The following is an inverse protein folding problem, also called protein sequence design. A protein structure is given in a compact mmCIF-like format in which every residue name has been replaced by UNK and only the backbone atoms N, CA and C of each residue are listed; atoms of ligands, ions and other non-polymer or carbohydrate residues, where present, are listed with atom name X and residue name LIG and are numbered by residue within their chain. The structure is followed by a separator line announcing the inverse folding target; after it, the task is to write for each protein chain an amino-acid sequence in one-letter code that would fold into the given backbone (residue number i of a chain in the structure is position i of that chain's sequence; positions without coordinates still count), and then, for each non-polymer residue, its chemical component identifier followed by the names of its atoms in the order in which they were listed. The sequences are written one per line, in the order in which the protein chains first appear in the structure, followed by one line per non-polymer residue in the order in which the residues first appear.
data_IF_855117549718
#
_entry.id   IF_855117549718
#
_cell.length_a   1.000
_cell.length_b   1.000
_cell.length_c   1.000
_cell.angle_alpha   90.00
_cell.angle_beta   90.00
_cell.angle_gamma   90.00
#
_symmetry.space_group_name_H-M   'P 1'
#
loop_
_entity.id
_entity.type
_entity.pdbx_description
1 polymer ?
#
# COMPACT_ATOMS: atom_id res chain seq x y z
N UNK A 1 -33.01 4.21 22.97
CA UNK A 1 -33.03 4.20 21.49
C UNK A 1 -31.83 5.15 20.92
N UNK A 2 -31.71 6.39 21.41
CA UNK A 2 -30.91 7.30 21.08
C UNK A 2 -29.36 6.86 21.43
N UNK A 3 -28.91 5.83 22.44
CA UNK A 3 -27.30 5.19 22.44
C UNK A 3 -26.87 4.57 21.05
N UNK A 4 -27.85 3.86 20.57
CA UNK A 4 -27.94 3.24 19.08
C UNK A 4 -27.59 3.98 17.66
N UNK A 5 -28.34 5.05 17.51
CA UNK A 5 -28.46 6.11 16.31
C UNK A 5 -26.58 6.55 16.45
N UNK A 6 -26.10 6.51 17.75
CA UNK A 6 -25.13 7.81 17.76
C UNK A 6 -24.08 6.83 17.25
N UNK A 7 -24.26 5.28 17.60
CA UNK A 7 -22.95 4.32 17.29
C UNK A 7 -22.98 4.10 16.02
N UNK A 8 -24.05 3.95 15.20
CA UNK A 8 -24.60 3.91 13.85
C UNK A 8 -23.46 4.59 12.85
N UNK A 9 -23.89 5.96 13.23
CA UNK A 9 -23.95 7.19 13.09
C UNK A 9 -22.48 7.62 12.75
N UNK A 10 -21.55 7.05 13.96
CA UNK A 10 -20.15 7.55 14.15
C UNK A 10 -19.12 5.84 13.41
N UNK A 11 -19.85 5.12 13.56
CA UNK A 11 -18.88 3.54 12.35
C UNK A 11 -19.67 4.22 10.76
N UNK A 12 -20.93 4.59 10.06
CA UNK A 12 -21.37 5.36 9.05
C UNK A 12 -19.95 6.50 8.48
N UNK A 13 -19.81 6.79 9.52
CA UNK A 13 -18.75 8.64 9.52
C UNK A 13 -17.84 8.09 9.53
N UNK A 14 -17.12 7.14 9.67
CA UNK A 14 -15.89 6.71 9.90
C UNK A 14 -15.05 5.58 8.58
N UNK A 15 -16.35 5.14 8.26
CA UNK A 15 -16.34 4.50 7.08
C UNK A 15 -16.19 5.32 5.66
N UNK A 16 -17.01 6.19 5.60
CA UNK A 16 -17.22 7.28 4.71
C UNK A 16 -15.94 8.24 4.71
N UNK A 17 -15.17 8.92 5.58
CA UNK A 17 -14.28 9.49 5.85
C UNK A 17 -13.11 8.12 4.97
N UNK A 18 -13.08 7.31 5.53
CA UNK A 18 -12.07 6.17 4.96
C UNK A 18 -11.99 5.79 3.35
N UNK A 19 -13.31 5.55 2.93
CA UNK A 19 -13.77 5.84 1.88
C UNK A 19 -13.37 6.80 0.63
N UNK A 20 -13.26 7.66 1.58
CA UNK A 20 -12.66 9.62 0.95
C UNK A 20 -11.57 9.47 0.56
N UNK A 21 -10.78 8.98 1.84
CA UNK A 21 -9.47 9.06 2.08
C UNK A 21 -8.91 7.85 0.86
N UNK A 22 -9.58 6.74 0.46
CA UNK A 22 -8.87 5.89 -0.11
C UNK A 22 -9.50 6.13 -1.75
N UNK A 23 -10.39 7.12 -1.84
CA UNK A 23 -10.42 7.50 -3.65
C UNK A 23 -10.01 8.51 -4.12
N UNK A 24 -9.45 9.58 -3.11
CA UNK A 24 -8.67 10.63 -3.15
C UNK A 24 -7.75 10.77 -3.27
N UNK A 25 -6.90 10.41 -1.93
CA UNK A 25 -5.34 10.12 -1.25
C UNK A 25 -4.43 9.23 -1.88
N UNK A 26 -5.20 8.03 -1.75
CA UNK A 26 -4.43 7.04 -2.65
C UNK A 26 -4.00 7.26 -4.33
N UNK A 27 -4.83 7.65 -5.36
CA UNK A 27 -4.59 7.52 -6.35
C UNK A 27 -3.37 8.81 -6.98
N UNK A 28 -4.17 10.03 -6.04
CA UNK A 28 -3.22 11.04 -6.11
C UNK A 28 -1.80 10.98 -5.44
N UNK A 29 -1.73 10.50 -4.42
CA UNK A 29 -0.38 9.70 -3.94
C UNK A 29 0.30 8.61 -4.76
N UNK A 30 -0.18 8.15 -5.29
CA UNK A 30 0.34 6.93 -5.83
C UNK A 30 1.05 7.47 -7.29
N UNK A 31 0.10 8.35 -8.32
CA UNK A 31 0.47 9.12 -9.30
C UNK A 31 1.27 10.12 -9.09
N UNK A 32 1.11 11.32 -8.34
CA UNK A 32 2.22 11.78 -8.10
C UNK A 32 3.72 11.47 -7.49
N UNK A 33 3.66 10.06 -6.61
CA UNK A 33 4.40 9.53 -5.94
C UNK A 33 5.25 8.70 -7.28
N UNK A 34 4.95 8.00 -8.36
CA UNK A 34 5.48 7.24 -8.93
C UNK A 34 6.06 8.26 -10.15
N UNK A 35 4.77 9.58 -10.41
CA UNK A 35 5.55 10.55 -11.54
C UNK A 35 7.20 11.12 -10.47
N UNK A 36 6.87 11.45 -9.57
CA UNK A 36 7.92 11.67 -9.12
C UNK A 36 9.73 11.52 -8.99
N UNK A 37 9.35 9.94 -8.27
CA UNK A 37 10.19 8.91 -7.91
C UNK A 37 10.91 8.20 -9.00
N UNK A 38 10.02 8.08 -9.95
CA UNK A 38 10.21 7.15 -11.52
C UNK A 38 9.99 7.48 -12.01
N UNK A 39 9.39 8.81 -12.65
CA UNK A 39 9.19 9.39 -13.92
C UNK A 39 10.57 9.66 -14.22
N UNK A 40 10.97 9.49 -15.74
CA UNK A 40 11.99 10.01 -16.39
C UNK A 40 11.45 10.53 -17.75
N UNK A 41 12.45 11.78 -17.55
CA UNK A 41 11.90 13.05 -18.44
C UNK A 41 13.09 12.47 -19.90
N UNK A 42 12.25 12.36 -20.97
CA UNK A 42 13.28 12.23 -22.30
C UNK A 42 14.20 13.42 -22.40
N UNK A 43 13.99 14.40 -21.70
CA UNK A 43 15.53 15.64 -21.20
C UNK A 43 16.27 14.66 -20.33
N UNK A 44 15.94 14.37 -19.32
CA UNK A 44 17.26 12.97 -18.66
C UNK A 44 17.99 11.98 -19.04
N UNK A 45 17.11 11.75 -20.15
CA UNK A 45 18.08 10.64 -20.79
C UNK A 45 18.74 11.24 -22.31
N UNK A 46 18.32 12.12 -22.62
CA UNK A 46 19.25 13.02 -23.46
C UNK A 46 20.62 13.56 -22.65
N UNK A 47 20.20 13.88 -21.39
CA UNK A 47 21.53 14.94 -21.35
C UNK A 47 22.60 14.04 -20.39
N UNK A 48 22.33 12.79 -19.89
CA UNK A 48 23.01 11.46 -19.77
C UNK A 48 23.51 10.62 -20.83
N UNK A 49 22.82 10.47 -21.95
CA UNK A 49 23.78 10.34 -23.49
C UNK A 49 24.69 11.21 -23.45
N UNK A 50 25.02 12.24 -23.51
CA UNK A 50 25.57 13.42 -23.98
C UNK A 50 26.64 13.26 -23.81
N UNK A 51 26.74 12.92 -22.22
CA UNK A 51 27.60 13.08 -20.71
C UNK A 51 28.65 11.62 -21.51
N UNK A 52 27.70 10.49 -21.68
CA UNK A 52 27.99 9.38 -21.80
C UNK A 52 29.25 8.92 -22.65
N UNK A 53 28.45 10.14 -24.13
CA UNK A 53 29.25 9.64 -25.39
C UNK A 53 30.46 10.53 -25.34
N UNK A 54 30.82 11.75 -24.50
CA UNK A 54 32.10 12.21 -24.05
C UNK A 54 33.18 11.25 -23.40
N UNK A 55 32.86 10.33 -22.86
CA UNK A 55 33.51 9.13 -22.62
C UNK A 55 33.93 7.55 -22.76
N UNK A 56 35.19 7.14 -23.03
CA UNK A 56 35.43 6.07 -23.46
C UNK A 56 34.92 5.01 -22.52
N UNK A 57 34.84 5.31 -20.87
CA UNK A 57 34.34 4.28 -20.44
C UNK A 57 32.74 4.02 -20.37
N UNK A 58 31.98 4.21 -21.26
CA UNK A 58 30.43 4.23 -21.66
C UNK A 58 30.47 3.08 -22.28
N UNK A 59 31.38 2.93 -23.31
CA UNK A 59 31.39 1.87 -24.54
C UNK A 59 30.66 1.81 -25.28
N UNK A 60 29.90 0.85 -26.09
CA UNK A 60 29.00 0.51 -26.98
C UNK A 60 27.56 0.37 -26.20
N UNK A 61 27.67 0.25 -25.09
CA UNK A 61 26.04 -0.23 -24.61
C UNK A 61 25.21 0.28 -23.98
N UNK A 62 25.74 1.96 -23.96
CA UNK A 62 25.03 3.09 -23.74
C UNK A 62 23.75 2.65 -23.84
N UNK A 63 22.89 2.83 -24.71
CA UNK A 63 21.43 2.13 -24.86
C UNK A 63 20.79 0.69 -24.28
N UNK A 64 21.90 0.29 -23.94
CA UNK A 64 21.16 -0.95 -23.29
C UNK A 64 21.38 -0.05 -21.97
N UNK A 65 22.67 0.16 -21.43
CA UNK A 65 22.03 0.66 -20.07
C UNK A 65 20.80 1.65 -19.42
N UNK A 66 20.34 2.72 -21.11
CA UNK A 66 19.91 3.57 -20.44
C UNK A 66 18.44 3.06 -20.62
N UNK A 67 18.00 1.61 -21.42
CA UNK A 67 17.15 1.24 -21.58
C UNK A 67 16.68 0.27 -20.54
N UNK A 68 17.75 -0.65 -19.76
CA UNK A 68 17.68 -0.97 -18.61
C UNK A 68 17.11 0.41 -17.22
N UNK A 69 17.71 0.95 -16.83
CA UNK A 69 17.29 2.07 -15.98
C UNK A 69 15.77 2.22 -16.24
N UNK A 70 15.21 2.72 -17.18
CA UNK A 70 14.05 3.30 -17.65
C UNK A 70 12.79 2.16 -17.51
N UNK A 71 13.49 0.83 -18.08
CA UNK A 71 12.31 -0.62 -17.51
C UNK A 71 12.34 -0.47 -16.13
N UNK A 72 13.51 -0.80 -15.49
CA UNK A 72 13.11 -1.06 -13.97
C UNK A 72 12.43 0.36 -13.53
N UNK A 73 12.47 1.57 -13.78
CA UNK A 73 11.47 2.63 -12.81
C UNK A 73 10.01 2.21 -13.64
N UNK A 74 9.71 1.87 -15.02
CA UNK A 74 8.24 1.70 -15.34
C UNK A 74 8.15 0.48 -14.54
N UNK A 75 8.36 -0.61 -14.35
CA UNK A 75 8.42 -1.43 -13.59
C UNK A 75 7.91 -1.06 -12.10
N UNK A 76 8.66 -0.20 -11.46
CA UNK A 76 8.54 0.71 -9.93
C UNK A 76 7.48 1.24 -10.30
N UNK A 77 6.87 2.24 -11.23
CA UNK A 77 5.66 3.02 -11.18
C UNK A 77 4.58 1.97 -11.39
N UNK A 78 4.41 0.98 -12.37
CA UNK A 78 4.00 0.36 -12.74
C UNK A 78 3.11 -0.73 -11.33
N UNK A 79 4.19 -1.49 -10.57
CA UNK A 79 3.78 -1.69 -9.17
C UNK A 79 3.07 -1.01 -8.32
N UNK A 80 3.83 0.33 -8.08
CA UNK A 80 2.95 0.97 -7.28
C UNK A 80 1.44 1.34 -7.75
N UNK A 81 1.35 1.62 -8.81
CA UNK A 81 -0.45 1.75 -10.17
C UNK A 81 -0.62 0.72 -9.14
N UNK A 82 -0.28 -1.01 -9.33
CA UNK A 82 -0.80 -1.97 -9.28
C UNK A 82 -1.27 -2.11 -7.86
N UNK A 83 -0.76 -2.15 -7.13
CA UNK A 83 -0.63 -1.89 -5.73
C UNK A 83 -1.33 -1.21 -5.23
N UNK A 84 -2.15 -0.02 -5.96
CA UNK A 84 -2.65 1.13 -5.42
C UNK A 84 -4.07 0.62 -6.03
N UNK A 85 -4.41 0.22 -6.87
CA UNK A 85 -5.53 -0.49 -7.57
C UNK A 85 -6.38 -1.63 -6.76
N UNK A 86 -5.01 -2.47 -6.38
CA UNK A 86 -5.24 -3.71 -5.83
C UNK A 86 -6.07 -3.44 -4.72
N UNK A 87 -5.36 -2.03 -3.51
CA UNK A 87 -5.90 -1.98 -2.38
C UNK A 87 -7.17 -1.26 -1.99
N UNK A 88 -7.45 -0.21 -3.62
CA UNK A 88 -8.52 0.31 -3.50
C UNK A 88 -9.65 -0.71 -4.09
N UNK A 89 -9.39 -1.92 -4.63
CA UNK A 89 -10.63 -3.11 -4.65
C UNK A 89 -10.82 -3.92 -3.23
N UNK A 90 -10.14 -3.78 -2.87
CA UNK A 90 -9.93 -4.90 -1.54
C UNK A 90 -10.65 -4.24 -0.54
N UNK A 91 -10.33 -2.93 -0.26
CA UNK A 91 -11.18 -1.66 0.32
C UNK A 91 -12.63 -1.71 0.22
N UNK A 92 -12.89 -1.35 -0.87
CA UNK A 92 -14.39 -1.49 -1.19
C UNK A 92 -15.01 -2.61 -1.00
N UNK A 93 -14.34 -3.24 -1.33
CA UNK A 93 -14.88 -5.34 -1.09
C UNK A 93 -15.22 -5.02 0.79
N UNK A 94 -14.48 -4.53 1.47
CA UNK A 94 -14.35 -4.56 2.84
C UNK A 94 -15.32 -3.95 3.42
N UNK A 95 -15.55 -2.25 2.49
CA UNK A 95 -16.66 -1.53 2.57
C UNK A 95 -17.86 -1.81 2.45
N UNK A 96 -18.22 -3.08 1.56
CA UNK A 96 -19.19 -3.68 1.17
C UNK A 96 -19.89 -4.55 1.90
N UNK A 97 -18.86 -5.56 2.79
CA UNK A 97 -19.34 -6.39 3.29
C UNK A 97 -19.47 -6.00 4.71
N UNK A 98 -18.93 -5.21 5.14
CA UNK A 98 -18.99 -4.23 6.26
C UNK A 98 -20.28 -3.49 6.57
N UNK A 99 -20.97 -3.31 5.16
CA UNK A 99 -21.99 -2.04 5.13
C UNK A 99 -23.24 -3.42 5.57
N UNK A 100 -23.52 -4.70 4.50
CA UNK A 100 -23.84 -5.86 4.44
C UNK A 100 -24.18 -6.08 5.81
N UNK A 101 -22.79 -6.28 6.79
CA UNK A 101 -23.31 -6.63 8.10
C UNK A 101 -23.86 -6.31 9.00
N UNK A 102 -23.86 -3.91 8.91
CA UNK A 102 -24.16 -3.38 9.40
C UNK A 102 -26.18 -3.09 9.08
N UNK A 103 -26.14 -3.49 8.05
CA UNK A 103 -27.50 -3.88 7.65
C UNK A 103 -28.15 -5.54 8.10
N UNK A 104 -27.70 -5.98 8.96
CA UNK A 104 -28.19 -7.28 8.85
C UNK A 104 -28.73 -7.63 8.48
N UNK A 105 -27.76 -8.29 6.92
CA UNK A 105 -27.74 -8.89 6.46
C UNK A 105 -26.73 -10.13 6.43
N UNK A 106 -27.10 -11.56 6.29
CA UNK A 106 -26.58 -12.84 6.64
C UNK A 106 -24.84 -12.90 6.64
N UNK A 107 -24.29 -11.38 6.67
CA UNK A 107 -22.60 -11.41 6.67
C UNK A 107 -22.33 -11.93 8.25
N UNK A 108 -21.55 -13.08 8.17
CA UNK A 108 -20.84 -12.91 9.49
C UNK A 108 -19.83 -12.42 9.59
N UNK A 109 -19.26 -12.32 11.31
CA UNK A 109 -17.64 -11.24 11.59
C UNK A 109 -16.69 -12.03 11.30
N UNK A 110 -16.74 -13.43 10.58
CA UNK A 110 -15.96 -14.28 10.31
C UNK A 110 -15.42 -14.02 8.61
N UNK A 111 -16.45 -13.52 8.56
CA UNK A 111 -16.10 -12.78 7.18
C UNK A 111 -15.28 -11.60 6.73
N UNK A 112 -15.81 -10.23 7.73
CA UNK A 112 -15.23 -9.50 7.92
C UNK A 112 -13.75 -9.35 8.30
N UNK A 113 -13.61 -10.42 9.23
CA UNK A 113 -11.90 -10.73 9.49
C UNK A 113 -11.40 -11.49 8.33
N UNK A 114 -11.97 -11.67 8.24
CA UNK A 114 -11.15 -13.25 6.71
C UNK A 114 -10.78 -12.47 5.37
N UNK A 115 -11.87 -10.92 5.33
CA UNK A 115 -11.20 -9.62 4.24
C UNK A 115 -10.34 -8.84 4.79
N UNK A 116 -10.06 -8.55 6.32
CA UNK A 116 -9.31 -8.04 6.55
C UNK A 116 -7.90 -8.58 6.76
N UNK A 117 -7.88 -9.75 6.58
CA UNK A 117 -6.74 -10.91 7.04
C UNK A 117 -5.83 -10.45 5.38
N UNK A 118 -6.92 -10.93 4.44
CA UNK A 118 -6.56 -11.46 2.78
C UNK A 118 -6.03 -9.60 2.62
N UNK A 119 -6.72 -8.19 3.15
CA UNK A 119 -6.24 -7.23 2.64
C UNK A 119 -4.63 -6.94 3.56
N UNK A 120 -4.36 -7.44 4.68
CA UNK A 120 -3.09 -7.33 5.22
C UNK A 120 -1.95 -8.29 4.43
N UNK A 121 -2.44 -9.68 4.00
CA UNK A 121 -1.46 -10.02 3.34
C UNK A 121 -1.44 -9.70 2.06
N UNK A 122 -2.43 -9.41 1.86
CA UNK A 122 -1.62 -8.12 0.37
C UNK A 122 -0.30 -7.15 0.62
N UNK A 123 -0.74 -6.26 1.26
CA UNK A 123 -0.21 -5.28 1.86
C UNK A 123 1.44 -5.91 2.15
N UNK A 124 1.56 -6.80 2.78
CA UNK A 124 2.59 -7.59 3.41
C UNK A 124 3.40 -7.91 1.79
N UNK A 125 2.55 -8.98 0.91
CA UNK A 125 3.33 -9.07 0.06
C UNK A 125 4.11 -8.06 -1.13
N UNK A 126 3.07 -6.86 -1.20
CA UNK A 126 2.99 -5.94 -2.35
C UNK A 126 4.42 -5.24 -1.36
N UNK A 127 4.36 -5.19 -0.52
CA UNK A 127 5.49 -4.17 0.14
C UNK A 127 7.17 -5.32 -0.46
N UNK A 128 7.06 -6.85 -0.02
CA UNK A 128 7.70 -7.46 -0.19
C UNK A 128 8.38 -7.63 -1.83
N UNK A 129 7.54 -7.67 -2.55
CA UNK A 129 7.69 -7.14 -3.95
C UNK A 129 8.74 -6.16 -4.23
N UNK A 130 8.09 -4.79 -3.48
CA UNK A 130 8.58 -3.38 -3.74
C UNK A 130 10.40 -3.69 -3.20
N UNK A 131 10.73 -3.84 -1.73
CA UNK A 131 11.48 -3.63 -1.33
C UNK A 131 12.56 -4.87 -2.68
N UNK A 132 11.88 -6.26 -2.90
CA UNK A 132 12.50 -6.68 -3.94
C UNK A 132 13.42 -6.06 -5.36
N UNK A 133 12.22 -5.33 -5.60
CA UNK A 133 12.69 -4.51 -6.74
C UNK A 133 13.51 -3.54 -6.81
N UNK A 134 13.58 -2.95 -5.38
CA UNK A 134 14.20 -1.83 -4.70
C UNK A 134 15.61 -2.54 -4.27
N UNK A 135 15.83 -3.75 -4.13
CA UNK A 135 17.02 -4.22 -3.93
C UNK A 135 17.90 -4.55 -5.58
N UNK A 136 16.94 -5.23 -6.33
CA UNK A 136 17.52 -4.95 -7.58
C UNK A 136 17.79 -4.22 -8.40
N UNK A 137 17.42 -2.98 -8.22
CA UNK A 137 17.54 -1.67 -8.35
C UNK A 137 19.41 -1.18 -8.28
N UNK A 138 19.53 -1.41 -6.50
CA UNK A 138 20.66 -1.06 -6.10
C UNK A 138 21.55 -1.55 -6.29
N UNK A 139 21.42 -3.26 -6.91
CA UNK A 139 22.65 -4.12 -7.20
C UNK A 139 22.87 -3.62 -8.57
N UNK A 140 21.94 -3.61 -9.33
CA UNK A 140 21.88 -3.29 -10.61
C UNK A 140 23.03 -1.32 -10.92
N UNK A 141 22.49 -0.63 -9.97
CA UNK A 141 23.14 0.90 -10.08
C UNK A 141 24.60 0.38 -9.92
N UNK A 142 24.99 -0.46 -8.79
CA UNK A 142 26.69 -0.52 -8.47
C UNK A 142 27.50 -0.81 -9.92
N UNK A 143 26.74 -1.60 -11.09
CA UNK A 143 27.04 -2.82 -12.16
C UNK A 143 27.05 -1.14 -13.29
N UNK A 144 26.44 -0.25 -13.01
CA UNK A 144 26.42 0.94 -14.21
C UNK A 144 27.56 1.19 -14.09
N UNK A 145 28.44 2.16 -14.84
CA UNK A 145 29.24 3.22 -14.69
C UNK A 145 28.48 4.61 -14.26
N UNK A 146 29.12 5.48 -13.25
CA UNK A 146 28.78 6.54 -12.33
C UNK A 146 27.92 7.55 -13.66
N UNK A 147 29.04 7.63 -14.69
CA UNK A 147 28.90 8.41 -15.56
C UNK A 147 27.30 7.93 -17.21
N UNK A 148 27.30 6.75 -17.11
CA UNK A 148 25.97 6.11 -17.46
C UNK A 148 24.83 5.89 -16.44
N UNK A 149 24.98 6.69 -15.53
CA UNK A 149 23.68 6.39 -14.36
C UNK A 149 22.42 7.95 -14.79
N UNK A 150 21.34 7.39 -14.49
CA UNK A 150 20.18 8.30 -15.27
C UNK A 150 20.35 9.02 -13.48
N UNK A 151 20.17 10.48 -13.54
CA UNK A 151 19.94 10.83 -12.43
C UNK A 151 18.93 10.94 -11.27
N UNK A 152 17.83 10.38 -11.73
CA UNK A 152 16.65 10.32 -11.29
C UNK A 152 16.65 8.68 -10.72
N UNK A 153 17.59 7.78 -11.55
CA UNK A 153 17.78 6.09 -11.37
C UNK A 153 18.78 5.96 -9.81
N UNK A 154 19.28 6.84 -9.81
CA UNK A 154 20.47 6.82 -8.84
C UNK A 154 19.83 7.56 -7.21
N UNK A 155 18.80 8.69 -7.71
CA UNK A 155 18.42 9.25 -6.91
C UNK A 155 17.60 8.24 -5.71
N UNK A 156 16.52 7.41 -6.65
CA UNK A 156 15.66 5.81 -6.54
C UNK A 156 15.95 4.86 -5.56
N UNK A 157 17.67 4.41 -6.14
CA UNK A 157 18.28 3.34 -5.84
C UNK A 157 19.43 3.36 -4.93
N UNK A 158 20.05 4.70 -4.46
CA UNK A 158 21.13 4.82 -3.93
C UNK A 158 21.47 4.01 -2.97
N UNK A 159 20.00 3.76 -2.39
CA UNK A 159 19.73 2.65 -1.05
C UNK A 159 18.68 2.43 -1.15
N UNK A 160 18.44 0.94 -0.14
CA UNK A 160 17.11 0.34 -0.39
C UNK A 160 15.71 0.87 0.63
N UNK A 161 16.27 1.77 1.29
CA UNK A 161 15.14 3.33 1.89
C UNK A 161 15.76 4.45 1.43
N UNK A 162 15.80 4.90 0.23
CA UNK A 162 16.11 5.75 -0.53
C UNK A 162 14.42 6.32 -0.73
N UNK A 163 13.54 5.58 -0.67
CA UNK A 163 12.25 5.65 -0.85
C UNK A 163 11.27 5.84 0.57
N UNK A 164 11.98 6.50 1.43
CA UNK A 164 10.89 6.68 2.97
C UNK A 164 9.91 7.32 2.76
N UNK A 165 9.25 7.63 1.46
CA UNK A 165 7.58 7.85 1.84
C UNK A 165 6.83 7.03 1.32
N UNK A 166 7.41 6.04 0.42
CA UNK A 166 6.52 4.93 0.34
C UNK A 166 6.89 3.76 1.09
N UNK A 167 7.76 4.04 1.51
CA UNK A 167 8.05 2.71 2.74
C UNK A 167 7.15 3.11 4.38
N UNK A 168 6.84 4.20 4.65
CA UNK A 168 6.24 5.06 5.56
C UNK A 168 4.81 4.93 5.23
N UNK A 169 4.57 5.46 4.26
CA UNK A 169 2.89 4.83 3.03
C UNK A 169 2.36 3.28 3.81
N UNK A 170 2.99 2.74 3.11
CA UNK A 170 3.03 0.84 3.22
C UNK A 170 3.03 0.29 5.04
N UNK A 171 4.27 0.90 5.68
CA UNK A 171 3.86 0.74 6.77
C UNK A 171 2.69 1.37 7.91
N UNK A 172 2.34 2.11 7.71
CA UNK A 172 0.67 2.86 7.32
C UNK A 172 -0.26 2.03 7.47
N UNK A 173 -0.10 1.17 6.36
CA UNK A 173 -1.24 0.38 6.21
C UNK A 173 -1.03 -0.66 6.75
N UNK A 174 0.08 -1.65 6.81
CA UNK A 174 0.04 -2.71 7.68
C UNK A 174 -0.47 -2.62 9.21
N UNK A 175 0.40 -0.90 9.78
CA UNK A 175 -0.46 -0.93 11.19
C UNK A 175 -1.78 -0.60 11.03
N UNK A 176 -2.36 0.34 10.57
CA UNK A 176 -3.83 0.28 10.25
C UNK A 176 -4.53 -1.06 10.19
N UNK A 177 -4.41 -1.92 9.52
CA UNK A 177 -4.63 -2.95 9.54
C UNK A 177 -4.37 -3.65 10.39
N UNK A 178 -3.44 -4.27 11.09
CA UNK A 178 -3.03 -4.71 12.22
C UNK A 178 -3.68 -3.98 13.22
N UNK A 179 -4.23 -2.78 13.63
CA UNK A 179 -4.97 -2.40 14.35
C UNK A 179 -6.66 -2.61 13.98
N UNK A 180 -6.95 -2.97 12.87
CA UNK A 180 -8.45 -2.91 12.73
C UNK A 180 -8.66 -4.58 12.98
N UNK A 181 -8.06 -5.55 13.17
CA UNK A 181 -8.03 -6.90 13.46
C UNK A 181 -7.76 -7.05 14.86
N UNK A 182 -6.94 -6.56 15.32
CA UNK A 182 -6.96 -6.25 16.94
C UNK A 182 -8.40 -5.93 17.25
N UNK A 183 -8.17 -4.82 16.91
CA UNK A 183 -10.20 -3.96 17.37
C UNK A 183 -11.68 -4.98 17.31
N UNK A 184 -11.33 -5.49 16.36
CA UNK A 184 -12.23 -6.20 15.79
C UNK A 184 -12.35 -8.05 16.73
N UNK A 185 -11.37 -8.64 16.71
CA UNK A 185 -11.07 -9.58 17.97
C UNK A 185 -11.44 -9.19 18.91
N UNK A 186 -11.34 -7.68 19.66
CA UNK A 186 -11.71 -7.23 20.89
C UNK A 186 -13.29 -7.68 21.15
N UNK A 187 -14.31 -6.84 19.91
CA UNK A 187 -15.32 -6.61 20.19
C UNK A 187 -16.09 -7.94 19.89
N UNK A 188 -14.95 -8.88 19.32
CA UNK A 188 -16.02 -10.36 19.12
C UNK A 188 -16.12 -11.17 20.30
N UNK A 189 -14.58 -10.29 21.49
CA UNK A 189 -15.08 -11.07 22.63
C UNK A 189 -15.81 -10.38 23.67
N UNK A 190 -15.83 -9.07 23.88
CA UNK A 190 -16.49 -8.41 24.47
C UNK A 190 -18.34 -8.38 24.52
N UNK A 191 -18.77 -8.51 22.92
CA UNK A 191 -20.23 -8.78 22.24
C UNK A 191 -20.64 -9.64 23.19
N UNK A 192 -20.12 -11.19 23.63
CA UNK A 192 -21.23 -12.63 24.04
C UNK A 192 -20.70 -12.78 25.65
N UNK A 193 -19.96 -11.89 26.14
CA UNK A 193 -19.93 -11.53 26.98
C UNK A 193 -20.97 -10.83 27.92
N UNK A 194 -21.15 -9.37 27.30
CA UNK A 194 -22.46 -8.64 27.78
C UNK A 194 -24.24 -9.14 26.86
N UNK A 195 -24.00 -9.98 26.23
CA UNK A 195 -25.30 -10.71 26.09
C UNK A 195 -25.53 -12.10 27.00
N UNK A 196 -24.28 -12.55 27.85
CA UNK A 196 -24.64 -13.90 28.77
C UNK A 196 -25.77 -13.08 29.86
N UNK A 197 -27.56 -14.17 29.93
CA UNK A 197 -28.08 -13.51 31.22
C UNK A 197 -27.22 -13.74 32.37
N UNK A 198 -27.62 -12.70 32.99
CA UNK A 198 -26.87 -12.61 34.72
C UNK A 198 -27.67 -13.39 35.25
N UNK A 199 -27.09 -14.57 35.95
CA UNK A 199 -27.34 -15.66 36.80
C UNK A 199 -27.88 -14.92 37.79
N UNK A 200 -29.47 -15.01 37.98
CA UNK A 200 -30.28 -14.25 39.26
C UNK A 200 -29.93 -15.23 40.46
N UNK A 201 -29.57 -14.54 41.22
CA UNK A 201 -28.77 -15.39 42.62
C UNK A 201 -30.40 -15.36 43.36
N UNK A 202 -31.08 -16.74 43.17
CA UNK A 202 -31.45 -17.46 43.66
C UNK A 202 -32.85 -18.50 43.36
N UNK A 203 -32.49 -18.94 42.18
CA UNK A 203 -32.42 -20.41 41.75
C UNK A 203 -31.88 -21.39 42.40
N UNK A 204 -32.04 -21.34 44.13
CA UNK A 204 -31.80 -22.71 44.78
C UNK A 204 -33.12 -23.47 44.56
N UNK A 205 -32.50 -24.57 44.01
CA UNK A 205 -33.80 -25.68 44.31
C UNK A 205 -33.86 -26.58 45.26
#
# INVERSE_FOLDING_TARGET
MAMRDRTLFLVGAKYLFWLFFLLVYLPRFAAGHARITFGVSSADADYTRAQCEELSSCGDNHDAFEWAQMALMRVMAGEIWVTTIVLLLLESIILVVMAAHLMRRRVTERTAIRWWRIQLVVVIVSLAVYLGLLGVGAVALHRIPENARLAPYQAAFSSPFADVAMLYYMGVFVAVNGLALVHNRAMARLLPAASRPIPVAGESN
#
